data_IF_608763738311
#
_entry.id   IF_608763738311
#
_cell.length_a   1.000
_cell.length_b   1.000
_cell.length_c   1.000
_cell.angle_alpha   90.00
_cell.angle_beta   90.00
_cell.angle_gamma   90.00
#
_symmetry.space_group_name_H-M   'P 1'
#
loop_
_entity.id
_entity.type
_entity.pdbx_description
1 polymer ?
#
# COMPACT_ATOMS: atom_id res chain seq x y z
N UNK A 1 22.64 -35.07 13.13
CA UNK A 1 21.00 -34.64 13.14
C UNK A 1 21.00 -33.64 12.50
N UNK A 2 20.46 -33.88 11.53
CA UNK A 2 20.28 -33.08 10.92
C UNK A 2 18.66 -32.21 10.90
N UNK A 3 18.89 -31.08 11.41
CA UNK A 3 17.25 -30.24 11.74
C UNK A 3 16.91 -30.24 10.34
N UNK A 4 15.63 -30.73 10.07
CA UNK A 4 14.60 -30.34 9.03
C UNK A 4 13.99 -29.34 9.25
N UNK A 5 14.06 -28.17 9.28
CA UNK A 5 13.33 -27.15 9.03
C UNK A 5 11.96 -26.92 7.68
N UNK A 6 10.68 -26.92 8.53
CA UNK A 6 9.52 -27.54 7.03
C UNK A 6 9.92 -25.90 6.21
N UNK A 7 9.76 -26.53 5.51
CA UNK A 7 9.36 -25.42 4.32
C UNK A 7 8.47 -24.97 4.56
N UNK A 8 7.76 -23.63 4.58
CA UNK A 8 6.08 -22.86 4.45
C UNK A 8 5.49 -23.55 2.64
N UNK A 9 4.34 -24.88 3.23
CA UNK A 9 3.72 -24.87 2.38
C UNK A 9 2.84 -23.84 1.43
N UNK A 10 3.24 -23.41 0.12
CA UNK A 10 2.69 -23.08 -1.03
C UNK A 10 1.23 -22.86 -0.96
N UNK A 11 0.22 -22.17 -0.45
CA UNK A 11 -0.89 -21.74 -0.08
C UNK A 11 -1.69 -21.99 -1.61
N UNK A 12 -2.68 -22.81 -1.83
CA UNK A 12 -3.27 -23.26 -2.82
C UNK A 12 -4.38 -22.24 -3.25
N UNK A 13 -4.65 -22.18 -4.76
CA UNK A 13 -5.61 -21.05 -5.19
C UNK A 13 -6.99 -20.44 -4.22
N UNK A 14 -7.32 -21.96 -3.43
CA UNK A 14 -8.55 -21.46 -2.49
C UNK A 14 -7.76 -20.61 -1.43
N UNK A 15 -6.66 -21.02 -0.83
CA UNK A 15 -6.43 -20.25 0.16
C UNK A 15 -6.19 -18.54 -0.22
N UNK A 16 -5.65 -17.98 -1.41
CA UNK A 16 -6.07 -16.63 -1.94
C UNK A 16 -7.08 -16.25 -2.33
N UNK A 17 -8.20 -17.17 -2.73
CA UNK A 17 -9.86 -16.75 -2.95
C UNK A 17 -10.40 -16.26 -1.49
N UNK A 18 -10.30 -17.29 -0.05
CA UNK A 18 -10.44 -16.98 1.07
C UNK A 18 -9.90 -15.75 1.73
N UNK A 19 -8.48 -15.40 1.08
CA UNK A 19 -7.97 -14.39 1.76
C UNK A 19 -8.33 -12.96 1.40
N UNK A 20 -8.31 -13.19 -0.13
CA UNK A 20 -9.25 -12.09 -0.70
C UNK A 20 -10.70 -11.86 -0.23
N UNK A 21 -11.63 -12.64 -0.07
CA UNK A 21 -12.83 -12.27 0.58
C UNK A 21 -12.71 -11.09 1.83
N UNK A 22 -11.73 -12.34 2.53
CA UNK A 22 -11.25 -11.48 4.22
C UNK A 22 -11.16 -9.80 3.59
N UNK A 23 -10.45 -9.82 2.91
CA UNK A 23 -9.76 -8.05 2.79
C UNK A 23 -11.06 -7.61 2.17
N UNK A 24 -11.82 -7.70 1.69
CA UNK A 24 -12.86 -7.37 0.40
C UNK A 24 -14.16 -7.21 1.74
N UNK A 25 -14.30 -7.90 2.41
CA UNK A 25 -15.19 -7.59 3.57
C UNK A 25 -14.63 -6.71 4.88
N UNK A 26 -13.22 -7.12 4.80
CA UNK A 26 -12.61 -5.80 6.04
C UNK A 26 -12.57 -4.45 4.75
N UNK A 27 -12.43 -4.54 3.62
CA UNK A 27 -12.52 -3.09 3.08
C UNK A 27 -13.98 -2.19 3.45
N UNK A 28 -14.99 -3.01 2.84
CA UNK A 28 -16.16 -2.67 2.76
C UNK A 28 -16.47 -2.34 4.46
N UNK A 29 -16.28 -2.87 5.28
CA UNK A 29 -16.73 -2.59 6.69
C UNK A 29 -16.23 -1.54 7.19
N UNK A 30 -14.22 -1.27 7.14
CA UNK A 30 -13.75 -0.49 7.56
C UNK A 30 -14.35 0.79 6.93
N UNK A 31 -14.92 0.76 5.78
CA UNK A 31 -15.55 2.42 5.00
C UNK A 31 -16.64 2.42 5.08
N UNK A 32 -17.44 1.76 5.80
CA UNK A 32 -18.62 1.79 6.53
C UNK A 32 -18.24 2.47 8.20
N UNK A 33 -17.78 1.68 8.80
CA UNK A 33 -17.55 1.85 10.44
C UNK A 33 -16.18 2.62 10.67
N UNK A 34 -15.67 2.70 10.42
CA UNK A 34 -14.14 3.25 10.56
C UNK A 34 -12.75 1.68 10.91
N UNK A 35 -11.87 2.05 10.79
CA UNK A 35 -10.80 0.88 11.05
C UNK A 35 -10.61 0.53 12.63
N UNK A 36 -10.68 1.97 13.38
CA UNK A 36 -10.08 1.36 14.87
C UNK A 36 -11.71 0.92 15.07
N UNK A 37 -12.82 1.43 15.27
CA UNK A 37 -14.30 0.48 15.66
C UNK A 37 -14.57 -0.60 15.37
N UNK A 38 -13.24 -0.86 13.99
CA UNK A 38 -14.11 -2.56 13.86
C UNK A 38 -13.01 -3.68 14.79
N UNK A 39 -13.47 -4.51 14.80
CA UNK A 39 -12.85 -5.59 15.32
C UNK A 39 -12.86 -6.96 13.80
N UNK A 40 -12.03 -7.77 14.60
CA UNK A 40 -11.71 -9.02 13.96
C UNK A 40 -13.14 -9.66 14.32
N UNK A 41 -13.59 -9.69 15.10
CA UNK A 41 -14.88 -10.48 15.52
C UNK A 41 -16.51 -10.25 14.45
N UNK A 42 -15.89 -8.55 14.23
CA UNK A 42 -17.09 -7.92 13.29
C UNK A 42 -17.24 -8.14 11.80
N UNK A 43 -16.03 -8.34 11.68
CA UNK A 43 -15.50 -9.34 10.23
C UNK A 43 -15.88 -10.39 10.07
N UNK A 44 -15.71 -11.31 11.27
CA UNK A 44 -15.98 -12.77 11.11
C UNK A 44 -17.47 -12.29 10.95
N UNK A 45 -18.15 -12.09 11.37
CA UNK A 45 -19.62 -12.12 11.44
C UNK A 45 -20.37 -11.34 10.01
N UNK A 46 -19.42 -10.61 9.82
CA UNK A 46 -19.89 -10.17 7.66
C UNK A 46 -19.65 -10.68 7.14
N UNK A 47 -18.67 -11.89 7.51
CA UNK A 47 -18.48 -12.79 6.17
C UNK A 47 -18.93 -13.84 6.60
N UNK A 48 -19.28 -14.25 7.55
CA UNK A 48 -19.90 -15.77 7.97
C UNK A 48 -18.64 -16.98 8.31
N UNK A 49 -17.93 -16.02 8.90
CA UNK A 49 -16.90 -17.04 9.17
C UNK A 49 -16.25 -17.00 11.00
N UNK A 50 -15.66 -17.84 11.67
CA UNK A 50 -15.20 -17.75 12.91
C UNK A 50 -14.31 -17.19 12.86
N UNK A 51 -14.22 -16.22 14.11
CA UNK A 51 -12.54 -15.67 14.12
C UNK A 51 -11.86 -16.30 14.54
N UNK A 52 -11.75 -17.53 14.60
CA UNK A 52 -10.61 -18.41 14.27
C UNK A 52 -10.18 -18.83 12.99
N UNK A 53 -11.04 -18.73 12.25
CA UNK A 53 -10.91 -18.89 10.92
C UNK A 53 -10.15 -17.78 10.26
N UNK A 54 -10.71 -16.84 10.48
CA UNK A 54 -9.87 -15.30 9.86
C UNK A 54 -8.25 -15.27 10.47
N UNK A 55 -7.91 -15.78 11.94
CA UNK A 55 -6.69 -15.81 12.40
C UNK A 55 -5.98 -16.89 11.60
N UNK A 56 -6.43 -18.03 10.19
CA UNK A 56 -5.27 -18.73 9.88
C UNK A 56 -5.03 -18.21 8.45
N UNK A 57 -5.45 -16.91 8.23
CA UNK A 57 -4.89 -15.89 6.90
C UNK A 57 -4.41 -14.70 7.76
N UNK A 58 -4.96 -13.98 8.47
CA UNK A 58 -4.31 -12.80 9.16
C UNK A 58 -3.98 -12.97 10.79
N UNK A 59 -2.60 -12.58 10.96
CA UNK A 59 -2.39 -12.56 12.98
C UNK A 59 -3.25 -11.88 13.43
N UNK A 60 -3.62 -10.25 12.82
CA UNK A 60 -4.10 -9.54 13.55
C UNK A 60 -4.94 -8.36 12.99
N UNK A 61 -5.96 -8.06 13.21
CA UNK A 61 -6.82 -6.94 12.48
C UNK A 61 -5.61 -5.76 11.86
N UNK A 62 -4.42 -5.41 12.46
CA UNK A 62 -3.50 -4.22 11.57
C UNK A 62 -3.00 -5.39 10.51
N UNK A 63 -2.68 -6.45 10.28
CA UNK A 63 -2.07 -7.36 9.55
C UNK A 63 -3.30 -7.33 8.25
N UNK A 64 -4.48 -7.01 8.52
CA UNK A 64 -5.62 -6.93 7.64
C UNK A 64 -5.70 -6.01 6.93
N UNK A 65 -5.36 -4.97 7.96
CA UNK A 65 -5.44 -3.42 7.30
C UNK A 65 -3.92 -2.94 6.89
N UNK A 66 -2.77 -3.53 7.36
CA UNK A 66 -1.97 -3.47 6.05
C UNK A 66 -1.76 -4.15 4.66
N UNK A 67 -2.46 -5.18 4.70
CA UNK A 67 -2.59 -5.90 3.52
C UNK A 67 -3.36 -4.69 2.54
N UNK A 68 -4.18 -4.48 2.87
CA UNK A 68 -5.21 -3.30 2.03
C UNK A 68 -4.16 -2.12 1.94
N UNK A 69 -3.51 -1.31 2.95
CA UNK A 69 -2.90 -0.35 2.64
C UNK A 69 -1.46 -0.60 1.70
N UNK A 70 -1.05 -1.92 1.80
CA UNK A 70 0.21 -2.20 0.87
C UNK A 70 -0.86 -2.68 -0.79
N UNK A 71 -1.43 -2.65 -0.83
CA UNK A 71 -2.28 -3.17 -2.33
C UNK A 71 -2.86 -1.41 -2.71
N UNK A 72 -3.30 -0.78 -2.34
CA UNK A 72 -3.67 0.39 -2.09
C UNK A 72 -2.36 1.29 -2.93
N UNK A 73 -1.02 1.77 -1.96
CA UNK A 73 -0.29 2.45 -1.95
C UNK A 73 0.82 1.37 -3.47
N UNK A 74 0.72 0.28 -3.58
CA UNK A 74 1.13 -0.59 -4.83
C UNK A 74 0.37 0.00 -6.09
N UNK A 75 -0.93 0.11 -5.68
CA UNK A 75 -2.29 0.74 -7.18
C UNK A 75 -1.53 2.36 -7.52
N UNK A 76 -0.86 3.38 -6.46
CA UNK A 76 -0.61 4.16 -6.47
C UNK A 76 1.06 4.26 -7.26
N UNK A 77 1.89 3.47 -7.03
CA UNK A 77 3.56 2.91 -7.28
C UNK A 77 3.02 3.37 -9.00
N UNK A 78 2.45 2.02 -9.02
CA UNK A 78 1.67 1.49 -10.81
C UNK A 78 1.89 2.50 -11.24
N UNK A 79 0.84 3.43 -10.90
CA UNK A 79 -0.20 4.76 -12.10
C UNK A 79 1.27 5.91 -12.14
N UNK A 80 2.11 6.19 -10.73
CA UNK A 80 3.20 7.21 -11.04
C UNK A 80 4.30 6.87 -11.80
N UNK A 81 4.07 5.24 -11.96
CA UNK A 81 5.58 4.87 -12.92
C UNK A 81 5.02 5.19 -14.23
N UNK A 82 3.41 4.59 -14.54
CA UNK A 82 3.08 4.78 -15.47
C UNK A 82 2.97 6.32 -16.32
N UNK A 83 2.33 7.36 -15.78
CA UNK A 83 2.52 8.82 -15.97
C UNK A 83 4.07 9.33 -15.94
N UNK A 84 5.03 8.72 -15.60
CA UNK A 84 6.52 9.14 -15.88
C UNK A 84 7.11 8.50 -16.87
N UNK A 85 6.38 7.06 -17.38
CA UNK A 85 7.08 6.65 -18.39
C UNK A 85 7.29 7.09 -19.76
N UNK A 86 6.95 7.60 -20.35
CA UNK A 86 7.05 8.46 -21.68
C UNK A 86 7.30 10.02 -21.31
N UNK A 87 8.06 10.29 -20.21
CA UNK A 87 8.21 11.63 -19.89
C UNK A 87 9.38 12.03 -20.82
N UNK A 88 9.65 13.45 -21.58
CA UNK A 88 10.62 13.43 -22.10
C UNK A 88 11.95 14.03 -21.28
N UNK A 89 11.45 14.66 -20.20
CA UNK A 89 12.74 15.51 -19.25
C UNK A 89 12.43 14.76 -17.76
N UNK A 90 13.44 15.25 -17.27
CA UNK A 90 13.76 14.82 -15.67
C UNK A 90 12.41 15.65 -15.03
N UNK A 91 12.38 17.19 -15.67
CA UNK A 91 11.71 17.81 -14.80
C UNK A 91 9.97 17.33 -15.41
N UNK A 92 9.86 17.20 -16.56
CA UNK A 92 8.57 16.37 -16.73
C UNK A 92 7.96 15.13 -16.01
N UNK A 93 9.24 14.20 -15.82
CA UNK A 93 8.74 13.34 -14.55
C UNK A 93 8.33 13.63 -13.43
N UNK A 94 9.52 14.86 -12.63
CA UNK A 94 9.01 15.27 -12.04
C UNK A 94 7.14 16.18 -11.38
N UNK A 95 7.30 17.11 -12.20
CA UNK A 95 5.90 17.31 -12.30
C UNK A 95 4.81 15.98 -13.07
N UNK A 96 4.93 15.08 -13.21
CA UNK A 96 3.95 14.31 -13.40
C UNK A 96 3.87 13.35 -12.07
N UNK A 97 4.72 12.95 -11.78
CA UNK A 97 4.96 12.31 -10.55
C UNK A 97 3.94 12.96 -9.58
N UNK A 98 5.19 14.57 -9.24
CA UNK A 98 3.45 15.00 -8.49
C UNK A 98 2.05 15.38 -8.83
N UNK A 99 1.59 15.09 -9.97
CA UNK A 99 0.40 15.41 -10.36
C UNK A 99 -0.14 14.36 -9.48
N UNK A 100 0.29 12.80 -10.21
CA UNK A 100 0.15 11.58 -9.93
C UNK A 100 -0.54 11.32 -8.96
N UNK A 101 0.36 11.77 -8.13
CA UNK A 101 0.48 11.88 -5.70
C UNK A 101 -0.63 12.19 -5.54
N UNK A 102 -1.11 13.63 -6.18
CA UNK A 102 -1.99 14.38 -5.74
C UNK A 102 -3.53 14.03 -5.94
N UNK A 103 -3.33 13.60 -7.13
CA UNK A 103 -4.71 13.28 -7.75
C UNK A 103 -5.14 11.32 -6.81
N UNK A 104 -4.29 10.63 -6.86
CA UNK A 104 -4.11 9.59 -6.11
C UNK A 104 -4.73 10.01 -4.58
N UNK A 105 -4.12 10.67 -3.70
CA UNK A 105 -4.71 11.13 -2.51
C UNK A 105 -5.88 12.40 -2.28
N UNK A 106 -6.22 12.45 -3.34
CA UNK A 106 -7.47 13.26 -3.51
C UNK A 106 -8.67 12.57 -3.77
N UNK A 107 -8.46 11.35 -4.52
CA UNK A 107 -9.14 10.49 -4.73
C UNK A 107 -9.79 9.56 -3.64
N UNK A 108 -8.59 9.08 -3.20
CA UNK A 108 -8.79 8.44 -1.88
C UNK A 108 -9.75 9.30 -0.59
N UNK A 109 -9.00 10.56 -0.83
CA UNK A 109 -9.97 11.78 0.69
C UNK A 109 -11.23 11.47 0.22
N UNK A 110 -11.55 12.00 -1.32
CA UNK A 110 -12.90 12.30 -1.42
C UNK A 110 -13.93 11.30 -1.34
N UNK A 111 -13.16 10.05 -2.13
CA UNK A 111 -14.53 8.94 -2.64
C UNK A 111 -14.48 7.94 -0.89
N UNK A 112 -13.63 7.72 -0.15
CA UNK A 112 -13.64 7.27 1.15
C UNK A 112 -12.78 7.41 2.17
N UNK A 113 -13.24 8.53 2.91
CA UNK A 113 -12.53 9.37 4.02
C UNK A 113 -12.01 8.21 4.63
N UNK A 114 -13.28 6.92 5.11
CA UNK A 114 -12.36 5.69 6.03
C UNK A 114 -11.57 5.35 5.81
N UNK A 115 -11.18 5.07 4.67
CA UNK A 115 -9.90 4.31 3.70
C UNK A 115 -8.79 5.30 3.72
N UNK A 116 -8.94 6.75 3.42
CA UNK A 116 -8.29 7.50 4.12
C UNK A 116 -7.32 7.67 5.58
N UNK A 117 -8.52 7.38 6.32
CA UNK A 117 -7.99 7.44 8.42
C UNK A 117 -6.92 6.15 8.51
N UNK A 118 -7.03 5.21 7.64
CA UNK A 118 -6.85 3.98 7.49
C UNK A 118 -5.20 4.13 7.02
N UNK A 119 -5.35 5.21 5.89
CA UNK A 119 -3.72 5.31 5.26
C UNK A 119 -3.18 6.58 6.32
N UNK A 120 -3.85 7.45 7.14
CA UNK A 120 -3.12 8.53 8.23
C UNK A 120 -2.77 7.41 9.82
N UNK A 121 -3.58 6.20 9.72
CA UNK A 121 -3.05 5.91 11.31
C UNK A 121 -1.52 4.47 10.41
N UNK A 122 -1.91 3.90 9.49
CA UNK A 122 -0.84 3.39 9.13
C UNK A 122 0.84 4.32 8.96
N UNK A 123 0.54 5.44 8.32
CA UNK A 123 1.57 6.43 8.69
C UNK A 123 1.68 6.70 9.77
N UNK A 124 1.31 7.24 10.77
CA UNK A 124 1.37 7.38 12.14
C UNK A 124 2.48 6.43 13.15
N UNK A 125 1.92 5.25 12.77
CA UNK A 125 2.04 4.19 13.38
C UNK A 125 3.41 3.51 12.87
N UNK A 126 3.85 3.91 11.59
CA UNK A 126 5.02 3.30 11.20
C UNK A 126 4.89 1.74 10.08
N UNK A 127 3.36 1.40 9.94
CA UNK A 127 3.17 0.00 9.30
C UNK A 127 4.55 -0.34 8.39
N UNK A 128 4.63 -1.26 7.96
CA UNK A 128 5.58 -1.82 6.84
C UNK A 128 5.64 -0.41 5.67
N UNK A 129 3.79 -1.09 5.27
CA UNK A 129 3.71 -0.79 3.74
C UNK A 129 4.04 0.52 3.74
N UNK A 130 3.59 1.41 4.64
CA UNK A 130 4.00 3.20 4.55
C UNK A 130 5.60 3.16 4.45
N UNK A 131 6.45 2.60 5.09
CA UNK A 131 7.75 2.87 5.35
C UNK A 131 8.32 2.48 3.66
N UNK A 132 7.98 0.95 3.52
CA UNK A 132 8.23 0.66 2.00
C UNK A 132 8.00 1.96 0.94
N UNK A 133 6.59 2.13 0.97
CA UNK A 133 6.17 3.20 0.32
C UNK A 133 7.20 4.22 -0.16
N UNK A 134 7.15 4.93 1.24
CA UNK A 134 8.06 6.42 1.38
C UNK A 134 9.48 5.71 0.72
N UNK A 135 10.37 4.54 1.27
CA UNK A 135 11.32 4.22 0.39
C UNK A 135 11.54 4.18 -1.38
N UNK A 136 10.35 3.69 -1.43
CA UNK A 136 10.37 3.65 -3.07
C UNK A 136 10.16 4.87 -3.68
N UNK A 137 9.09 5.77 -3.10
CA UNK A 137 8.82 6.99 -3.89
C UNK A 137 10.22 8.18 -3.58
N UNK A 138 11.40 8.10 -2.19
CA UNK A 138 12.28 8.18 -1.96
C UNK A 138 13.40 7.98 -3.28
N UNK A 139 13.54 6.42 -3.16
CA UNK A 139 14.42 6.31 -4.18
C UNK A 139 13.98 6.74 -6.05
N UNK A 140 12.89 6.77 -6.93
CA UNK A 140 12.20 6.99 -7.53
C UNK A 140 12.77 8.77 -8.01
N UNK A 141 12.35 9.40 -6.76
CA UNK A 141 12.64 10.95 -6.90
C UNK A 141 14.39 11.02 -6.80
N UNK A 142 14.91 10.41 -6.45
CA UNK A 142 16.45 10.38 -6.59
C UNK A 142 17.12 9.80 -7.98
N UNK A 143 16.36 9.13 -8.05
CA UNK A 143 16.82 8.56 -9.41
C UNK A 143 16.04 9.88 -10.46
N UNK A 144 15.63 10.26 -10.53
CA UNK A 144 14.79 11.55 -11.18
C UNK A 144 15.65 12.65 -11.44
N UNK A 145 16.47 13.02 -10.06
CA UNK A 145 16.78 14.11 -10.07
C UNK A 145 18.53 14.41 -10.01
N UNK A 146 18.93 12.54 -10.12
CA UNK A 146 20.15 12.50 -10.86
C UNK A 146 20.20 12.63 -12.31
N UNK A 147 19.05 12.27 -13.62
CA UNK A 147 18.90 12.01 -14.47
C UNK A 147 18.84 13.44 -14.78
N UNK A 148 18.14 14.31 -13.98
CA UNK A 148 17.86 15.95 -14.36
C UNK A 148 19.55 16.38 -14.14
N UNK A 149 19.91 16.12 -13.54
CA UNK A 149 21.41 16.68 -13.52
C UNK A 149 22.33 16.28 -14.56
N UNK A 150 22.64 15.28 -14.97
CA UNK A 150 22.89 14.81 -15.95
C UNK A 150 22.83 15.16 -16.93
N UNK A 151 21.79 14.96 -17.20
CA UNK A 151 21.13 16.01 -18.94
C UNK A 151 21.33 17.58 -18.23
N UNK A 152 21.53 18.20 -17.11
CA UNK A 152 21.53 19.18 -17.38
C UNK A 152 20.39 20.65 -16.82
N UNK A 153 19.33 19.73 -16.51
CA UNK A 153 18.24 21.06 -16.03
C UNK A 153 18.12 21.09 -15.00
N UNK A 154 19.08 20.43 -13.76
CA UNK A 154 18.89 20.62 -12.48
C UNK A 154 20.36 20.82 -11.98
N UNK A 155 20.56 21.63 -10.71
CA UNK A 155 21.89 22.42 -10.35
C UNK A 155 22.42 21.08 -9.72
N UNK A 156 24.11 21.33 -10.58
CA UNK A 156 24.77 19.60 -9.85
C UNK A 156 25.27 19.93 -8.39
N UNK A 157 25.60 21.11 -7.45
CA UNK A 157 26.31 21.76 -6.71
C UNK A 157 25.38 21.35 -5.23
N UNK A 158 24.23 21.10 -4.99
CA UNK A 158 23.66 20.48 -3.99
C UNK A 158 23.79 19.18 -3.91
N UNK A 159 24.16 18.44 -2.37
CA UNK A 159 24.11 16.95 -2.23
C UNK A 159 22.87 16.54 -2.31
N UNK A 160 22.56 14.92 -2.60
CA UNK A 160 20.92 14.70 -2.85
C UNK A 160 20.98 13.93 -1.77
#
# INVERSE_FOLDING_TARGET
MTKNTPTPASRGPHDHSVRDQILDAAMAHFSRYGYEKTTVTDLAKAIGFSKAYIYKFFDSKQAIGEAICASRLEKIMVAVSEAIADAPSASEKLRRLFRALTEAGSELFFEDRKLYDIAAVAARDKWPSTEQYAGHLQQLIGQILVEGRQAGEFERKTPL
#
